data_IF_333462799279
#
_entry.id   IF_333462799279
#
_cell.length_a   1.000
_cell.length_b   1.000
_cell.length_c   1.000
_cell.angle_alpha   90.00
_cell.angle_beta   90.00
_cell.angle_gamma   90.00
#
_symmetry.space_group_name_H-M   'P 1'
#
loop_
_entity.id
_entity.type
_entity.pdbx_description
1 polymer ?
#
# COMPACT_ATOMS: atom_id res chain seq x y z
N UNK A 1 13.99 11.62 -10.10
CA UNK A 1 12.78 10.57 -9.73
C UNK A 1 11.59 11.45 -9.74
N UNK A 2 10.82 10.66 -10.06
CA UNK A 2 9.14 10.68 -11.00
C UNK A 2 8.24 9.94 -9.81
N UNK A 3 7.27 10.89 -9.06
CA UNK A 3 6.16 10.26 -8.25
C UNK A 3 5.31 10.21 -8.97
N UNK A 4 4.22 9.43 -9.37
CA UNK A 4 2.89 9.22 -9.65
C UNK A 4 2.06 8.92 -9.20
N UNK A 5 0.81 9.34 -8.72
CA UNK A 5 -0.09 8.46 -7.88
C UNK A 5 -1.48 8.72 -7.96
N UNK A 6 -1.30 8.06 -9.31
CA UNK A 6 -2.43 7.53 -9.58
C UNK A 6 -2.48 5.81 -10.72
N UNK A 7 -3.56 5.48 -11.55
CA UNK A 7 -3.18 3.94 -11.98
C UNK A 7 -4.80 4.42 -12.56
N UNK A 8 -5.04 3.46 -13.62
CA UNK A 8 -5.68 2.78 -14.90
C UNK A 8 -5.97 1.60 -14.40
N UNK A 9 -7.13 0.83 -14.97
CA UNK A 9 -7.39 -0.47 -15.30
C UNK A 9 -6.14 -1.32 -16.05
N UNK A 10 -6.13 -2.38 -15.15
CA UNK A 10 -4.63 -3.32 -15.68
C UNK A 10 -4.83 -3.27 -17.47
N UNK A 11 -3.86 -3.00 -18.33
CA UNK A 11 -3.90 -3.38 -19.62
C UNK A 11 -2.62 -3.98 -19.98
N UNK A 12 -2.64 -4.25 -21.84
CA UNK A 12 -0.98 -4.80 -21.78
C UNK A 12 -0.24 -3.48 -21.72
N UNK A 13 1.04 -3.76 -21.52
CA UNK A 13 2.12 -2.44 -21.31
C UNK A 13 2.47 -1.83 -22.85
N UNK A 14 1.87 -1.96 -23.89
CA UNK A 14 2.11 -1.18 -25.04
C UNK A 14 0.92 -0.70 -25.49
N UNK A 15 -0.38 -0.78 -24.32
CA UNK A 15 -1.51 0.01 -24.71
C UNK A 15 -1.72 1.13 -23.40
N UNK A 16 -1.01 0.90 -22.48
CA UNK A 16 -0.76 1.49 -21.04
C UNK A 16 0.37 2.74 -20.80
N UNK A 17 -0.38 3.72 -20.76
CA UNK A 17 0.33 5.05 -20.93
C UNK A 17 1.79 5.12 -20.36
N UNK A 18 1.00 4.88 -18.89
CA UNK A 18 1.53 5.17 -17.64
C UNK A 18 2.97 4.01 -17.91
N UNK A 19 2.50 2.89 -18.27
CA UNK A 19 4.09 2.13 -18.45
C UNK A 19 5.05 2.44 -19.84
N UNK A 20 4.34 2.87 -20.84
CA UNK A 20 5.10 3.58 -21.63
C UNK A 20 6.10 4.92 -21.25
N UNK A 21 5.16 6.17 -20.45
CA UNK A 21 5.66 6.67 -20.17
C UNK A 21 6.58 6.54 -19.34
N UNK A 22 6.81 5.78 -18.43
CA UNK A 22 7.55 4.89 -17.32
C UNK A 22 8.43 4.38 -18.11
N UNK A 23 8.31 3.80 -19.31
CA UNK A 23 9.69 2.75 -19.71
C UNK A 23 10.21 4.16 -19.96
N UNK A 24 10.25 5.06 -20.76
CA UNK A 24 10.82 6.07 -21.39
C UNK A 24 11.84 6.70 -20.41
N UNK A 25 10.79 6.95 -19.30
CA UNK A 25 11.58 7.81 -17.63
C UNK A 25 12.73 6.97 -17.42
N UNK A 26 12.24 5.79 -17.19
CA UNK A 26 13.32 5.05 -16.52
C UNK A 26 14.76 5.15 -17.66
N UNK A 27 14.74 4.78 -18.65
CA UNK A 27 15.93 5.15 -19.66
C UNK A 27 16.96 6.53 -19.50
N UNK A 28 16.03 7.43 -17.90
CA UNK A 28 16.79 8.83 -17.83
C UNK A 28 16.15 8.56 -16.14
N UNK A 29 15.55 7.67 -15.15
CA UNK A 29 15.53 8.18 -13.60
C UNK A 29 14.39 7.01 -13.89
N UNK A 30 14.15 6.92 -12.37
CA UNK A 30 12.95 5.99 -11.60
C UNK A 30 11.84 6.49 -11.81
N UNK A 31 10.56 5.65 -12.00
CA UNK A 31 9.42 6.06 -12.03
C UNK A 31 8.36 5.17 -11.06
N UNK A 32 7.39 5.73 -10.31
CA UNK A 32 6.42 5.32 -9.38
C UNK A 32 5.17 5.07 -9.57
N UNK A 33 4.59 4.18 -9.47
CA UNK A 33 3.20 3.46 -9.82
C UNK A 33 2.82 3.16 -11.05
N UNK A 34 1.96 1.76 -10.58
CA UNK A 34 2.01 0.82 -12.07
C UNK A 34 2.26 -0.65 -11.60
N UNK A 35 1.40 -1.33 -12.56
CA UNK A 35 2.09 -3.18 -12.88
C UNK A 35 3.52 -3.57 -13.43
N UNK A 36 3.72 -2.29 -14.21
CA UNK A 36 4.91 -2.79 -15.01
C UNK A 36 6.38 -3.19 -14.72
N UNK A 37 7.34 -3.90 -14.91
CA UNK A 37 8.29 -4.51 -14.28
C UNK A 37 9.33 -3.14 -13.96
N UNK A 38 9.68 -2.52 -14.80
CA UNK A 38 10.63 -1.48 -14.33
C UNK A 38 9.88 0.15 -14.19
N UNK A 39 9.14 -0.58 -12.82
CA UNK A 39 7.97 0.69 -12.12
C UNK A 39 8.35 -0.20 -10.66
N UNK A 40 8.39 0.78 -9.60
CA UNK A 40 8.29 0.46 -8.27
C UNK A 40 7.17 0.62 -7.78
N UNK A 41 6.22 -0.53 -7.66
CA UNK A 41 4.37 -0.58 -7.53
C UNK A 41 4.72 -0.63 -6.05
N UNK A 42 3.91 0.44 -5.39
CA UNK A 42 4.25 0.63 -3.94
C UNK A 42 2.85 0.56 -3.58
N UNK A 43 2.92 -0.09 -2.11
CA UNK A 43 1.34 0.00 -1.72
C UNK A 43 1.53 0.28 -0.09
N UNK A 44 0.04 0.27 0.73
CA UNK A 44 -0.04 1.25 1.58
C UNK A 44 0.48 0.31 2.78
N UNK A 45 0.97 0.74 3.91
CA UNK A 45 0.10 0.42 5.10
C UNK A 45 0.31 1.53 6.63
N UNK A 46 -0.21 1.00 7.50
CA UNK A 46 0.05 1.62 9.00
C UNK A 46 1.23 2.22 9.01
N UNK A 47 1.22 3.56 10.24
CA UNK A 47 2.05 3.64 11.14
C UNK A 47 2.01 3.46 12.53
N UNK A 48 3.06 3.39 13.55
CA UNK A 48 2.40 3.71 14.76
C UNK A 48 1.70 4.34 15.53
N UNK A 49 1.26 5.39 14.71
CA UNK A 49 0.40 6.70 15.30
C UNK A 49 -0.73 6.26 15.26
N UNK A 50 -1.68 6.95 16.06
CA UNK A 50 -3.34 6.60 16.22
C UNK A 50 -3.82 8.11 16.72
N UNK A 51 -4.67 8.89 15.90
CA UNK A 51 -5.52 9.61 16.10
C UNK A 51 -6.97 9.66 16.79
N UNK A 52 -6.29 9.22 17.93
CA UNK A 52 -7.66 8.70 18.91
C UNK A 52 -8.63 9.35 19.18
N UNK A 53 -9.85 9.01 18.87
CA UNK A 53 -10.77 9.34 19.61
C UNK A 53 -11.92 8.47 19.89
N UNK A 54 -12.60 8.82 20.98
CA UNK A 54 -13.46 7.48 21.65
C UNK A 54 -14.56 7.55 22.00
N UNK A 55 -15.80 6.58 21.45
CA UNK A 55 -17.16 6.82 21.14
C UNK A 55 -17.61 6.10 22.03
N UNK A 56 -18.20 7.15 22.99
CA UNK A 56 -18.83 6.91 24.63
C UNK A 56 -20.56 6.66 24.71
N UNK A 57 -20.53 5.58 24.84
CA UNK A 57 -21.90 5.20 24.49
C UNK A 57 -22.97 5.50 26.22
N UNK A 58 -23.90 5.59 25.65
CA UNK A 58 -24.47 5.86 27.00
C UNK A 58 -24.64 5.17 27.84
N UNK A 59 -24.76 3.44 27.85
CA UNK A 59 -24.10 2.24 28.67
C UNK A 59 -22.95 2.36 29.36
N UNK A 60 -22.12 3.29 28.86
CA UNK A 60 -20.47 3.39 29.34
C UNK A 60 -19.85 2.52 28.26
N UNK A 61 -20.42 1.93 27.19
CA UNK A 61 -19.37 1.15 26.85
C UNK A 61 -18.33 2.25 25.89
N UNK A 62 -16.51 2.19 26.05
CA UNK A 62 -16.05 3.06 25.16
C UNK A 62 -15.38 2.18 24.13
N UNK A 63 -15.51 3.08 22.92
CA UNK A 63 -15.09 2.16 21.82
C UNK A 63 -13.85 3.01 21.35
N UNK A 64 -13.12 2.72 20.87
CA UNK A 64 -11.76 3.41 20.46
C UNK A 64 -11.62 3.12 18.91
N UNK A 65 -11.63 4.55 18.32
CA UNK A 65 -12.02 4.86 17.04
C UNK A 65 -10.34 6.00 16.54
N UNK A 66 -10.75 6.41 15.42
CA UNK A 66 -9.86 7.37 14.94
C UNK A 66 -10.66 8.28 14.21
N UNK A 67 -10.02 9.84 14.56
CA UNK A 67 -10.39 11.37 14.31
C UNK A 67 -9.58 12.35 13.98
N UNK A 68 -8.95 12.85 12.71
CA UNK A 68 -8.24 13.85 12.12
C UNK A 68 -8.55 15.13 13.06
N UNK A 69 -10.16 15.35 13.39
CA UNK A 69 -10.82 15.97 14.05
C UNK A 69 -10.38 16.13 15.65
N UNK A 70 -9.63 16.51 15.95
CA UNK A 70 -9.23 16.83 17.28
C UNK A 70 -9.29 18.37 18.16
N UNK A 71 -10.63 19.04 17.94
CA UNK A 71 -10.74 20.18 19.37
C UNK A 71 -10.26 20.19 19.97
N UNK A 72 -9.88 21.21 20.58
CA UNK A 72 -9.20 20.74 22.07
C UNK A 72 -10.02 22.02 22.37
N UNK A 73 -10.40 21.46 23.91
CA UNK A 73 -11.29 21.66 24.87
C UNK A 73 -12.78 21.69 24.47
N UNK A 74 -12.88 20.98 23.40
CA UNK A 74 -14.74 20.75 22.62
C UNK A 74 -14.73 19.49 23.65
N UNK A 75 -15.72 20.14 25.07
CA UNK A 75 -16.45 19.14 25.65
C UNK A 75 -17.77 18.60 24.95
N UNK A 76 -18.48 17.46 24.35
CA UNK A 76 -19.58 17.39 23.86
C UNK A 76 -20.56 16.77 25.09
N UNK A 77 -21.69 16.99 25.59
CA UNK A 77 -22.61 16.15 26.18
C UNK A 77 -22.95 14.52 26.06
N UNK A 78 -23.80 14.05 26.50
CA UNK A 78 -24.45 12.85 25.73
C UNK A 78 -25.33 13.80 25.05
N UNK A 79 -25.12 13.17 23.72
CA UNK A 79 -26.27 13.47 22.40
C UNK A 79 -26.87 12.36 21.98
N UNK A 80 -28.50 12.29 21.72
CA UNK A 80 -28.97 11.48 21.53
C UNK A 80 -28.13 11.07 20.24
N UNK A 81 -28.42 9.67 20.50
CA UNK A 81 -27.61 8.65 19.06
C UNK A 81 -28.81 8.47 17.94
N UNK A 82 -28.86 8.15 17.13
CA UNK A 82 -29.83 7.92 16.11
C UNK A 82 -28.72 6.78 14.50
N UNK A 83 -29.43 6.40 14.37
CA UNK A 83 -29.12 5.01 13.03
C UNK A 83 -30.07 5.55 12.51
N UNK A 84 -29.82 6.55 11.23
CA UNK A 84 -31.20 6.73 9.97
C UNK A 84 -31.71 5.51 9.24
N UNK A 85 -30.30 4.59 9.11
CA UNK A 85 -30.28 3.03 9.23
C UNK A 85 -31.18 1.99 9.26
N UNK A 86 -31.88 2.27 10.65
CA UNK A 86 -32.71 1.63 11.15
C UNK A 86 -34.34 1.76 10.52
N UNK A 87 -34.79 0.39 9.69
CA UNK A 87 -35.69 0.14 9.25
C UNK A 87 -36.26 1.13 7.95
N UNK A 88 -34.68 2.01 7.46
CA UNK A 88 -34.85 2.51 6.56
C UNK A 88 -34.80 1.86 4.90
N UNK A 89 -36.55 1.98 3.86
CA UNK A 89 -36.58 1.69 2.87
C UNK A 89 -35.90 2.34 1.82
N UNK A 90 -34.77 3.45 2.04
CA UNK A 90 -33.55 4.46 1.37
C UNK A 90 -32.53 3.47 1.80
N UNK A 91 -31.87 3.04 0.75
CA UNK A 91 -30.47 2.74 1.18
C UNK A 91 -29.52 4.17 1.61
N UNK A 92 -29.83 4.79 1.10
CA UNK A 92 -29.25 6.03 1.12
C UNK A 92 -28.65 6.82 2.61
N UNK A 93 -29.70 6.51 3.33
CA UNK A 93 -30.23 6.90 4.70
C UNK A 93 -28.85 5.79 5.50
N UNK A 94 -28.62 4.49 5.73
CA UNK A 94 -27.58 3.64 6.10
C UNK A 94 -25.99 4.89 5.75
N UNK A 95 -26.32 5.66 4.36
CA UNK A 95 -24.71 6.25 4.26
C UNK A 95 -24.91 7.82 4.74
N UNK A 96 -25.61 8.08 5.70
CA UNK A 96 -26.02 9.45 5.90
C UNK A 96 -26.10 10.15 4.49
N UNK A 97 -26.46 9.95 3.38
CA UNK A 97 -26.32 11.11 2.51
C UNK A 97 -27.26 12.14 2.41
N UNK A 98 -27.01 13.43 2.65
CA UNK A 98 -27.79 14.15 2.59
C UNK A 98 -29.39 14.30 1.94
N UNK A 99 -29.65 13.66 0.90
CA UNK A 99 -30.85 13.55 0.19
C UNK A 99 -31.83 12.23 0.75
N UNK A 100 -31.08 12.06 1.62
CA UNK A 100 -31.48 10.74 2.36
C UNK A 100 -31.81 11.02 3.73
N UNK A 101 -31.90 12.03 4.47
CA UNK A 101 -31.96 12.53 5.95
C UNK A 101 -32.64 13.22 5.96
N UNK A 102 -33.79 13.05 7.33
CA UNK A 102 -34.58 14.17 7.34
C UNK A 102 -34.12 15.13 8.18
N UNK A 103 -34.24 16.50 8.04
CA UNK A 103 -33.06 17.64 8.75
C UNK A 103 -33.87 17.52 10.37
N UNK A 104 -35.19 17.52 10.40
CA UNK A 104 -36.00 17.29 12.06
C UNK A 104 -35.23 16.30 12.96
N UNK A 105 -35.23 14.87 12.23
CA UNK A 105 -34.46 14.19 12.61
C UNK A 105 -33.74 14.17 13.17
N UNK A 106 -32.65 14.66 12.31
CA UNK A 106 -31.20 14.43 12.92
C UNK A 106 -30.25 15.52 13.53
N UNK A 107 -30.63 17.00 13.49
CA UNK A 107 -30.44 17.79 14.05
C UNK A 107 -30.19 17.69 16.02
N UNK A 108 -29.09 18.26 15.82
CA UNK A 108 -28.63 18.37 17.27
C UNK A 108 -28.41 16.72 18.15
N UNK A 109 -28.17 16.06 17.24
CA UNK A 109 -27.91 14.15 17.43
C UNK A 109 -26.86 14.12 16.62
N UNK A 110 -25.76 12.82 17.25
CA UNK A 110 -25.11 11.95 16.90
C UNK A 110 -25.76 10.50 15.80
N UNK A 111 -25.10 10.70 14.85
CA UNK A 111 -25.36 10.06 13.67
C UNK A 111 -24.49 9.00 13.44
N UNK A 112 -25.16 7.73 13.34
CA UNK A 112 -24.09 6.43 13.23
C UNK A 112 -24.48 6.30 11.62
N UNK A 113 -23.51 6.57 10.98
CA UNK A 113 -23.53 5.89 9.04
C UNK A 113 -22.59 4.96 8.94
N UNK A 114 -22.75 4.32 7.99
CA UNK A 114 -22.27 2.89 7.58
C UNK A 114 -21.52 3.52 6.28
N UNK A 115 -19.84 3.15 6.20
CA UNK A 115 -19.35 3.63 5.38
C UNK A 115 -18.94 2.27 4.55
N UNK A 116 -19.44 2.08 3.38
CA UNK A 116 -19.37 1.21 2.51
C UNK A 116 -20.51 0.59 1.30
N UNK A 117 -20.95 0.88 0.31
CA UNK A 117 -21.73 1.31 -0.62
C UNK A 117 -21.99 -0.55 -0.98
N UNK A 118 -21.07 -1.44 -1.03
CA UNK A 118 -21.25 -2.67 -1.70
C UNK A 118 -21.52 -4.43 -1.30
N UNK A 119 -22.38 -4.47 -1.32
CA UNK A 119 -22.63 -5.24 -0.57
C UNK A 119 -21.43 -7.25 -0.57
N UNK A 120 -20.66 -6.84 -1.85
CA UNK A 120 -19.45 -8.37 -2.04
C UNK A 120 -18.62 -8.10 -1.11
N UNK A 121 -18.27 -6.24 -0.80
CA UNK A 121 -17.36 -6.04 0.85
C UNK A 121 -17.92 -6.45 1.94
N UNK A 122 -19.45 -6.76 2.43
CA UNK A 122 -19.86 -6.15 3.52
C UNK A 122 -19.84 -7.67 4.23
N UNK A 123 -19.29 -8.57 3.03
CA UNK A 123 -19.21 -10.52 3.69
C UNK A 123 -17.61 -10.52 3.66
N UNK A 124 -16.56 -9.16 3.56
CA UNK A 124 -15.06 -9.16 4.19
C UNK A 124 -15.54 -8.24 5.39
N UNK A 125 -16.13 -7.61 5.90
CA UNK A 125 -16.07 -7.19 7.56
C UNK A 125 -15.88 -7.28 8.39
N UNK A 126 -14.29 -7.42 8.27
CA UNK A 126 -13.28 -7.82 9.75
C UNK A 126 -12.05 -6.78 9.20
N UNK A 127 -11.98 -5.55 8.72
CA UNK A 127 -11.44 -4.61 8.46
C UNK A 127 -10.85 -4.11 10.30
N UNK A 128 -9.89 -4.35 10.51
CA UNK A 128 -9.70 -3.60 12.06
C UNK A 128 -9.01 -2.12 11.80
N UNK A 129 -8.38 -1.88 11.16
CA UNK A 129 -7.85 -1.02 10.14
C UNK A 129 -8.70 0.71 10.45
N UNK A 130 -8.88 1.99 11.14
CA UNK A 130 -9.46 2.96 10.98
C UNK A 130 -8.26 3.96 10.12
N UNK A 131 -9.30 4.80 9.60
CA UNK A 131 -9.43 5.81 8.96
C UNK A 131 -9.25 7.07 9.27
N UNK A 132 -9.07 8.04 9.96
CA UNK A 132 -8.82 9.29 10.75
C UNK A 132 -9.03 10.24 9.15
N UNK A 133 -10.65 10.17 8.96
CA UNK A 133 -10.55 11.29 7.98
C UNK A 133 -11.20 12.89 8.96
N UNK A 134 -10.71 13.83 8.07
CA UNK A 134 -10.82 15.36 8.60
C UNK A 134 -12.24 15.28 8.21
N UNK A 135 -13.14 16.20 8.91
CA UNK A 135 -14.50 16.30 8.89
C UNK A 135 -14.62 18.23 10.09
N UNK A 136 -15.31 18.46 8.77
CA UNK A 136 -16.04 19.88 9.77
C UNK A 136 -16.68 19.88 11.24
N UNK A 137 -17.22 18.40 11.67
CA UNK A 137 -17.59 18.90 12.44
C UNK A 137 -17.25 17.54 13.45
N UNK A 138 -17.62 17.04 14.57
CA UNK A 138 -16.80 16.55 15.67
C UNK A 138 -17.54 15.03 14.74
N UNK A 139 -16.75 14.36 14.46
CA UNK A 139 -16.70 12.58 14.30
C UNK A 139 -15.77 11.78 14.29
N UNK A 140 -16.14 10.74 14.18
CA UNK A 140 -14.81 9.74 14.22
C UNK A 140 -15.38 8.01 13.47
N UNK A 141 -14.18 7.96 13.19
CA UNK A 141 -14.66 5.99 12.50
C UNK A 141 -14.60 5.18 13.21
N UNK A 142 -15.55 4.77 13.23
CA UNK A 142 -15.44 3.12 14.21
C UNK A 142 -14.88 2.00 13.68
N UNK A 143 -14.03 0.89 13.73
CA UNK A 143 -13.83 -0.38 13.05
C UNK A 143 -15.05 -1.04 12.77
N UNK A 144 -14.62 -2.29 12.22
CA UNK A 144 -15.93 -3.01 12.05
C UNK A 144 -16.89 -3.23 13.32
N UNK A 145 -15.84 -4.01 13.64
CA UNK A 145 -16.37 -4.94 15.17
C UNK A 145 -17.03 -3.96 15.85
N UNK A 146 -16.54 -2.79 16.63
CA UNK A 146 -17.19 -1.87 17.13
C UNK A 146 -17.99 -1.23 16.66
N UNK A 147 -18.43 -1.09 15.69
CA UNK A 147 -19.45 -0.49 14.49
C UNK A 147 -20.90 -1.47 14.95
N UNK A 148 -20.87 -3.19 14.88
CA UNK A 148 -21.81 -3.59 15.17
C UNK A 148 -22.07 -3.71 16.60
N UNK A 149 -21.14 -3.27 17.51
CA UNK A 149 -21.72 -2.82 19.13
C UNK A 149 -22.61 -1.95 19.12
N UNK A 150 -22.18 -0.86 18.39
CA UNK A 150 -22.86 0.41 18.26
C UNK A 150 -24.32 0.02 17.65
N UNK A 151 -24.30 -0.97 16.79
CA UNK A 151 -25.61 -0.78 16.19
C UNK A 151 -26.70 -1.78 17.38
N UNK A 152 -26.07 -2.91 17.77
CA UNK A 152 -26.83 -3.65 18.98
C UNK A 152 -26.93 -2.86 20.19
N UNK A 153 -26.35 -1.57 20.70
CA UNK A 153 -26.52 -0.76 21.93
C UNK A 153 -27.96 -0.01 21.57
N UNK A 154 -27.86 0.10 20.04
CA UNK A 154 -29.06 1.32 19.67
C UNK A 154 -30.17 0.71 19.25
N UNK A 155 -30.15 -0.88 19.12
CA UNK A 155 -31.23 -1.73 18.90
C UNK A 155 -31.47 -1.90 20.91
N UNK A 156 -31.19 -1.94 21.53
CA UNK A 156 -31.23 -2.26 23.11
C UNK A 156 -31.91 -0.98 23.92
N UNK A 157 -32.24 0.06 23.69
CA UNK A 157 -32.39 0.92 24.29
C UNK A 157 -33.74 1.85 23.12
N UNK A 158 -34.27 2.47 23.73
CA UNK A 158 -35.31 3.62 23.11
C UNK A 158 -34.65 4.89 22.95
N UNK A 159 -34.29 5.07 23.90
CA UNK A 159 -33.05 6.46 24.57
C UNK A 159 -31.77 6.35 24.33
N UNK A 160 -31.42 5.33 23.04
CA UNK A 160 -29.34 5.81 22.91
C UNK A 160 -29.09 6.61 22.82
N UNK A 161 -27.75 7.39 23.62
CA UNK A 161 -27.15 8.21 23.78
C UNK A 161 -25.89 7.93 23.58
N UNK A 162 -24.78 8.67 22.64
CA UNK A 162 -23.54 8.81 22.87
C UNK A 162 -22.85 9.78 22.52
N UNK A 163 -21.73 10.14 23.20
CA UNK A 163 -20.35 11.27 22.78
C UNK A 163 -19.15 10.59 22.30
N UNK A 164 -18.64 11.79 21.71
CA UNK A 164 -16.97 11.61 21.12
C UNK A 164 -15.87 12.33 22.07
N UNK A 165 -14.92 11.36 22.59
CA UNK A 165 -14.03 12.49 23.37
C UNK A 165 -12.71 11.96 22.15
N UNK A 166 -12.08 13.63 22.02
CA UNK A 166 -10.85 13.57 21.47
C UNK A 166 -9.92 13.26 22.64
N UNK A 167 -8.71 11.97 22.12
CA UNK A 167 -7.67 11.91 22.94
C UNK A 167 -6.20 12.56 22.25
N UNK A 168 -6.60 13.11 21.01
CA UNK A 168 -5.21 13.47 20.57
C UNK A 168 -4.33 11.96 19.78
N UNK A 169 -3.06 12.71 19.78
CA UNK A 169 -2.11 11.58 19.06
C UNK A 169 -1.85 10.57 19.62
N UNK A 170 -1.99 9.15 20.11
CA UNK A 170 -0.93 8.27 20.67
C UNK A 170 -0.31 7.63 19.62
N UNK A 171 0.96 7.39 19.94
CA UNK A 171 2.07 6.95 19.49
C UNK A 171 2.11 5.30 20.04
N UNK A 172 3.02 4.59 19.24
CA UNK A 172 3.70 3.16 19.43
C UNK A 172 2.43 1.88 19.95
N UNK A 173 1.67 2.15 18.40
CA UNK A 173 0.96 1.05 18.03
C UNK A 173 1.72 -0.06 17.83
N UNK A 174 1.60 -1.19 19.06
CA UNK A 174 2.52 -2.75 18.50
C UNK A 174 2.03 -3.00 17.37
N UNK A 175 0.77 -3.25 17.07
CA UNK A 175 0.38 -3.85 15.65
C UNK A 175 0.89 -3.03 14.80
N UNK A 176 1.37 -1.82 14.42
CA UNK A 176 1.90 -1.16 13.25
C UNK A 176 3.69 -2.00 13.04
N UNK A 177 3.45 -2.29 12.17
CA UNK A 177 2.98 -2.31 10.68
C UNK A 177 1.78 -3.16 9.96
N UNK A 178 0.75 -2.66 9.60
CA UNK A 178 -0.03 -3.68 8.90
C UNK A 178 -0.86 -3.01 7.24
N UNK A 179 -0.93 -3.89 6.83
CA UNK A 179 -1.19 -3.46 5.29
C UNK A 179 -2.50 -3.27 5.29
N UNK A 180 -3.02 -1.66 4.74
CA UNK A 180 -4.14 -1.18 4.96
C UNK A 180 -5.59 -1.70 3.48
N UNK A 181 -6.29 -1.69 4.30
CA UNK A 181 -7.45 -2.71 3.73
C UNK A 181 -8.17 -2.21 2.52
N UNK A 182 -7.98 -0.98 1.60
CA UNK A 182 -8.00 -0.32 0.82
C UNK A 182 -7.14 -0.38 -0.28
N UNK A 183 -5.87 -1.35 0.45
CA UNK A 183 -4.39 -1.00 -0.63
C UNK A 183 -4.63 -2.48 -1.80
N UNK A 184 -4.56 -2.41 -2.81
CA UNK A 184 -4.78 -3.39 -4.09
C UNK A 184 -3.84 -4.39 -3.22
N UNK A 185 -4.06 -5.43 -3.89
CA UNK A 185 -3.12 -6.88 -3.96
C UNK A 185 -3.28 -7.46 -5.35
N UNK A 186 -1.98 -7.80 -5.69
CA UNK A 186 -1.97 -8.73 -6.37
C UNK A 186 -2.51 -10.01 -6.50
N UNK A 187 -2.13 -11.18 -7.41
CA UNK A 187 -0.84 -10.88 -9.04
C UNK A 187 -1.45 -10.00 -9.68
N UNK A 188 0.24 -9.41 -10.55
CA UNK A 188 -0.03 -8.63 -11.68
C UNK A 188 -1.18 -9.18 -12.71
N UNK A 189 -1.84 -8.33 -13.42
CA UNK A 189 -2.48 -9.06 -14.62
C UNK A 189 -1.93 -9.30 -15.98
N UNK A 190 -1.09 -9.04 -15.80
CA UNK A 190 -0.38 -9.20 -17.11
C UNK A 190 0.58 -9.55 -17.41
N UNK A 191 1.67 -9.65 -15.90
CA UNK A 191 2.87 -10.89 -16.12
C UNK A 191 2.91 -11.16 -13.94
N UNK A 192 2.40 -12.19 -14.73
CA UNK A 192 2.26 -13.20 -13.20
C UNK A 192 3.17 -14.03 -12.92
N UNK A 193 4.46 -13.81 -13.67
CA UNK A 193 5.79 -14.04 -13.55
C UNK A 193 6.47 -13.33 -12.42
N UNK A 194 6.27 -12.09 -12.87
CA UNK A 194 6.12 -10.85 -11.40
C UNK A 194 5.83 -10.45 -10.49
N UNK A 195 6.09 -10.76 -9.37
CA UNK A 195 5.09 -10.21 -8.13
C UNK A 195 4.98 -8.94 -7.78
N UNK A 196 3.32 -8.23 -7.42
CA UNK A 196 3.24 -7.56 -7.77
C UNK A 196 2.32 -7.38 -6.22
N UNK A 197 2.53 -6.68 -5.55
CA UNK A 197 2.80 -5.29 -5.78
C UNK A 197 4.60 -5.17 -4.74
N UNK A 198 5.48 -4.67 -5.58
CA UNK A 198 7.21 -4.33 -5.30
C UNK A 198 7.15 -4.38 -3.55
N UNK A 199 6.45 -3.43 -2.57
CA UNK A 199 6.74 -2.72 -1.37
C UNK A 199 5.45 -2.29 -0.86
N UNK A 200 5.81 -2.04 0.47
CA UNK A 200 4.83 -1.31 1.51
C UNK A 200 5.91 0.06 1.72
N UNK A 201 4.40 0.95 1.81
CA UNK A 201 5.20 2.37 2.90
C UNK A 201 4.10 2.96 3.95
N UNK A 202 4.29 3.77 4.36
CA UNK A 202 3.60 4.66 5.11
C UNK A 202 2.43 5.21 4.10
N UNK A 203 1.36 5.26 4.23
CA UNK A 203 0.02 5.49 3.62
C UNK A 203 -1.24 5.59 4.20
N UNK A 204 -1.34 5.29 5.69
CA UNK A 204 -2.59 5.28 6.43
C UNK A 204 -2.48 6.98 7.28
N UNK A 205 -3.38 7.68 7.03
CA UNK A 205 -3.78 8.84 8.09
C UNK A 205 -2.21 9.47 8.12
N UNK A 206 -1.90 9.68 6.75
CA UNK A 206 -0.67 10.81 7.03
C UNK A 206 -0.98 12.09 6.98
N UNK A 207 -0.27 13.38 7.33
CA UNK A 207 -0.06 14.58 7.77
C UNK A 207 0.50 14.98 6.30
N UNK A 208 0.04 15.94 5.47
CA UNK A 208 0.67 16.76 4.26
C UNK A 208 -0.15 18.08 3.79
N UNK A 209 0.67 19.07 3.28
CA UNK A 209 0.40 19.91 3.44
C UNK A 209 -0.80 20.03 2.03
N UNK A 210 -1.82 21.10 2.38
CA UNK A 210 -3.14 21.14 1.14
C UNK A 210 -3.36 22.99 1.34
N UNK A 211 -3.69 22.99 -0.04
CA UNK A 211 -3.86 24.12 -0.46
C UNK A 211 -5.16 25.21 0.59
N UNK A 212 -6.16 24.38 1.23
CA UNK A 212 -7.29 24.76 1.53
C UNK A 212 -7.11 24.37 3.29
N UNK A 213 -7.99 25.68 4.03
CA UNK A 213 -8.36 25.03 5.40
C UNK A 213 -9.59 24.13 5.20
N UNK A 214 -9.23 22.83 5.61
CA UNK A 214 -9.96 21.59 6.20
C UNK A 214 -11.02 22.29 7.23
N UNK A 215 -11.03 23.17 8.17
CA UNK A 215 -11.88 23.67 9.05
C UNK A 215 -12.39 24.32 8.14
N UNK A 216 -12.76 24.99 7.20
CA UNK A 216 -13.05 26.12 6.32
C UNK A 216 -12.94 27.61 7.03
N UNK A 217 -11.47 27.27 7.89
CA UNK A 217 -11.14 28.50 8.41
C UNK A 217 -10.20 29.53 7.92
N UNK A 218 -10.77 31.00 6.94
CA UNK A 218 -9.78 31.30 6.07
C UNK A 218 -8.79 32.41 6.61
N UNK A 219 -8.66 32.14 8.19
CA UNK A 219 -7.81 32.93 8.90
C UNK A 219 -6.44 31.41 9.09
N UNK A 220 -6.82 30.34 8.72
CA UNK A 220 -5.61 29.15 8.29
C UNK A 220 -4.18 29.89 7.88
N UNK A 221 -2.90 30.27 8.65
CA UNK A 221 -1.74 30.91 7.72
C UNK A 221 -1.33 29.37 7.24
N UNK A 222 -1.11 28.09 7.88
CA UNK A 222 -0.83 26.97 7.38
C UNK A 222 -1.61 25.74 7.37
N UNK A 223 -2.26 25.33 5.98
CA UNK A 223 -3.25 24.64 5.69
C UNK A 223 -2.45 22.92 5.91
N UNK A 224 -2.95 21.97 6.46
CA UNK A 224 -2.70 20.79 6.77
C UNK A 224 -3.62 19.73 6.50
N UNK A 225 -3.76 18.76 5.98
CA UNK A 225 -4.78 17.77 6.00
C UNK A 225 -4.22 16.11 6.19
N UNK A 226 -4.66 15.09 6.83
CA UNK A 226 -4.49 13.94 6.83
C UNK A 226 -5.42 13.09 5.92
N UNK A 227 -4.73 12.47 5.19
CA UNK A 227 -5.44 11.78 4.41
C UNK A 227 -4.62 9.96 3.99
N UNK A 228 -5.78 8.85 3.85
CA UNK A 228 -4.94 7.87 3.68
C UNK A 228 -5.18 7.63 2.10
N UNK A 229 -3.71 6.62 1.42
CA UNK A 229 -3.67 5.99 0.21
C UNK A 229 -2.17 5.48 0.10
N UNK A 230 -2.49 4.55 -1.22
CA UNK A 230 -1.76 4.25 -2.07
C UNK A 230 -0.42 5.52 -2.73
N UNK A 231 -1.66 6.21 -3.05
CA UNK A 231 -1.19 7.84 -3.11
C UNK A 231 -0.26 8.64 -2.65
N UNK A 232 -0.47 8.66 -0.96
CA UNK A 232 0.29 9.04 -0.26
C UNK A 232 1.34 7.73 0.35
N UNK A 233 1.41 6.30 -0.03
CA UNK A 233 2.48 5.55 0.11
C UNK A 233 4.11 5.92 -1.12
N UNK A 234 3.69 6.03 -2.34
CA UNK A 234 4.00 6.57 -3.17
C UNK A 234 5.49 7.70 -3.15
N UNK A 235 4.58 9.31 -2.69
CA UNK A 235 5.75 9.81 -3.16
C UNK A 235 6.87 9.79 -1.28
N UNK A 236 6.37 8.98 -0.56
CA UNK A 236 7.45 8.14 0.63
C UNK A 236 8.86 7.54 -0.10
N UNK A 237 8.10 6.78 -0.63
CA UNK A 237 9.10 5.99 -1.80
C UNK A 237 9.59 6.47 -2.57
N UNK A 238 9.04 7.34 -3.17
CA UNK A 238 10.25 8.22 -4.02
C UNK A 238 11.01 9.10 -3.65
N UNK A 239 10.99 9.62 -2.15
CA UNK A 239 11.82 10.31 -1.13
C UNK A 239 12.71 9.15 -0.96
N UNK A 240 12.55 7.66 -0.51
CA UNK A 240 13.77 7.31 -0.33
C UNK A 240 14.50 6.83 -1.05
N UNK A 241 13.38 6.71 -2.68
CA UNK A 241 14.82 6.46 -3.80
C UNK A 241 15.81 7.44 -4.32
N UNK A 242 14.93 8.97 -4.46
CA UNK A 242 16.18 10.05 -4.27
C UNK A 242 17.10 9.56 -3.51
N UNK A 243 17.11 9.79 -2.55
CA UNK A 243 18.08 9.50 -1.06
C UNK A 243 18.95 8.60 -1.78
N UNK A 244 18.54 7.28 -2.22
CA UNK A 244 19.59 6.80 -2.49
C UNK A 244 20.06 6.81 -3.95
N UNK A 245 19.76 7.81 -4.89
CA UNK A 245 20.35 8.01 -5.87
C UNK A 245 20.85 8.95 -5.51
N UNK A 246 21.23 9.90 -4.57
CA UNK A 246 21.64 10.52 -4.18
C UNK A 246 23.43 10.41 -3.80
N UNK A 247 22.87 8.76 -2.71
CA UNK A 247 23.98 8.45 -2.11
C UNK A 247 24.70 7.40 -3.39
N UNK A 248 23.88 7.06 -4.32
CA UNK A 248 24.34 6.22 -5.53
C UNK A 248 24.56 6.44 -6.72
N UNK A 249 24.72 7.77 -6.93
CA UNK A 249 24.84 8.50 -8.10
C UNK A 249 24.68 7.55 -9.47
N UNK A 250 25.64 6.76 -9.49
CA UNK A 250 25.73 5.60 -10.89
C UNK A 250 24.23 4.54 -10.98
N UNK A 251 23.82 4.20 -9.72
CA UNK A 251 22.77 3.36 -10.05
C UNK A 251 21.76 3.67 -10.83
N UNK A 252 21.48 2.28 -11.66
CA UNK A 252 20.39 2.22 -12.41
C UNK A 252 19.23 2.42 -12.17
N UNK A 253 17.95 2.79 -12.47
CA UNK A 253 16.83 2.39 -11.66
C UNK A 253 16.39 1.38 -10.88
N UNK A 254 16.86 0.26 -11.71
CA UNK A 254 16.52 -1.39 -11.03
C UNK A 254 17.67 -1.33 -10.26
N UNK A 255 19.06 -0.86 -10.16
CA UNK A 255 19.94 -1.09 -9.26
C UNK A 255 19.63 0.00 -7.54
N UNK A 256 18.67 0.89 -7.86
CA UNK A 256 17.92 1.65 -6.43
C UNK A 256 16.73 0.63 -6.18
N UNK A 257 15.81 0.12 -7.21
CA UNK A 257 14.44 -0.60 -6.80
C UNK A 257 14.96 -1.93 -6.05
N UNK A 258 15.96 -2.26 -6.21
CA UNK A 258 16.37 -3.69 -5.49
C UNK A 258 16.71 -3.74 -4.05
N UNK A 259 17.73 -2.36 -3.58
CA UNK A 259 17.70 -2.62 -2.29
C UNK A 259 16.26 -2.60 -1.10
N UNK A 260 15.79 -1.39 -1.84
CA UNK A 260 14.46 -1.35 -1.33
C UNK A 260 13.71 -2.42 -1.12
N UNK A 261 13.43 -3.33 -2.02
CA UNK A 261 12.85 -4.51 -2.17
C UNK A 261 13.91 -5.73 -1.08
N UNK A 262 14.91 -5.70 -1.49
CA UNK A 262 15.98 -7.15 -1.12
C UNK A 262 16.27 -6.55 0.47
N UNK A 263 16.04 -5.12 1.08
CA UNK A 263 16.49 -5.20 3.09
C UNK A 263 14.93 -4.70 3.35
N UNK A 264 14.17 -5.03 2.63
CA UNK A 264 13.01 -4.50 3.39
C UNK A 264 12.40 -5.41 4.71
N UNK A 265 11.84 -4.74 5.46
CA UNK A 265 10.85 -5.60 7.10
C UNK A 265 10.18 -6.30 6.70
N UNK A 266 9.92 -7.03 7.11
CA UNK A 266 9.00 -8.62 7.11
C UNK A 266 7.99 -8.55 8.43
N UNK A 267 8.30 -7.91 9.54
CA UNK A 267 8.02 -7.80 10.66
C UNK A 267 7.63 -6.38 10.90
N UNK A 268 6.32 -6.75 11.95
CA UNK A 268 5.76 -5.78 12.51
C UNK A 268 6.64 -5.29 13.91
N UNK A 269 6.78 -4.21 15.06
CA UNK A 269 7.12 -3.56 16.09
C UNK A 269 6.74 -4.77 16.98
N UNK A 270 6.14 -5.94 16.77
CA UNK A 270 5.94 -6.84 18.14
C UNK A 270 7.28 -7.96 17.58
N UNK A 271 7.69 -7.80 16.08
CA UNK A 271 8.54 -8.83 15.82
C UNK A 271 8.08 -9.88 15.84
N UNK A 272 6.51 -10.05 14.78
CA UNK A 272 5.66 -10.88 14.69
C UNK A 272 5.28 -10.56 12.82
N UNK A 273 5.18 -11.07 12.19
CA UNK A 273 5.08 -11.18 10.54
C UNK A 273 3.78 -9.91 10.35
N UNK A 274 4.65 -9.22 9.51
CA UNK A 274 3.64 -7.86 8.96
C UNK A 274 2.02 -8.75 9.15
N UNK A 275 0.84 -8.11 9.18
CA UNK A 275 -0.31 -8.17 8.95
C UNK A 275 -1.14 -8.03 8.45
N UNK A 276 -2.45 -8.12 7.52
CA UNK A 276 -3.33 -7.49 6.53
C UNK A 276 -4.48 -6.99 8.02
N UNK A 277 -5.66 -6.57 7.32
CA UNK A 277 -6.29 -5.57 7.71
C UNK A 277 -7.24 -6.67 8.55
N UNK A 278 -7.15 -7.74 8.63
CA UNK A 278 -8.09 -8.53 9.17
C UNK A 278 -7.34 -9.31 10.31
N UNK A 279 -5.81 -9.10 10.55
CA UNK A 279 -4.82 -9.78 11.53
C UNK A 279 -4.25 -11.09 11.33
N UNK A 280 -4.78 -11.29 10.23
CA UNK A 280 -3.58 -12.46 9.58
C UNK A 280 -2.28 -12.04 9.11
N UNK A 281 -1.63 -13.12 9.31
CA UNK A 281 -0.18 -12.75 8.44
C UNK A 281 -0.45 -12.21 6.72
N UNK A 282 0.24 -10.90 6.55
CA UNK A 282 -0.22 -10.23 5.42
C UNK A 282 0.66 -11.65 4.15
N UNK A 283 -0.47 -11.85 3.65
CA UNK A 283 0.25 -12.41 1.99
C UNK A 283 1.31 -11.13 1.21
N UNK A 284 2.12 -12.19 0.22
CA UNK A 284 3.27 -11.86 -0.61
C UNK A 284 2.59 -10.90 -1.47
N UNK A 285 1.31 -11.49 -2.17
CA UNK A 285 0.25 -9.94 -3.17
C UNK A 285 -0.31 -8.86 -2.51
N UNK A 286 0.00 -9.23 -0.81
CA UNK A 286 -0.77 -7.81 -0.33
C UNK A 286 0.66 -6.71 0.37
N UNK A 287 1.74 -7.34 0.44
CA UNK A 287 3.12 -6.72 1.22
C UNK A 287 4.31 -6.88 -0.30
N UNK A 288 4.15 -7.19 -1.32
CA UNK A 288 5.39 -7.77 -2.24
C UNK A 288 6.53 -8.07 -1.16
N UNK A 289 7.72 -7.87 -0.93
CA UNK A 289 8.76 -7.89 -0.32
C UNK A 289 8.72 -7.45 0.82
N UNK A 290 7.68 -6.28 1.42
CA UNK A 290 7.42 -5.74 2.78
C UNK A 290 7.51 -4.49 3.00
N UNK A 291 7.55 -4.11 4.43
CA UNK A 291 7.83 -2.28 4.54
C UNK A 291 9.38 -1.80 4.49
N UNK A 292 9.20 -0.76 3.65
CA UNK A 292 10.61 -0.21 3.29
C UNK A 292 11.11 0.14 4.53
N UNK A 293 12.48 0.27 4.76
CA UNK A 293 13.87 0.14 5.41
C UNK A 293 14.68 1.30 4.68
N UNK A 294 14.48 2.70 4.96
CA UNK A 294 15.33 3.47 4.14
C UNK A 294 16.50 3.31 4.94
N UNK A 295 16.92 3.00 5.82
CA UNK A 295 18.33 3.09 6.62
C UNK A 295 19.44 1.48 6.03
N UNK A 296 18.92 0.76 5.73
CA UNK A 296 18.81 -0.47 5.23
C UNK A 296 19.15 -0.93 4.11
N UNK A 297 18.38 0.17 3.15
CA UNK A 297 18.37 0.13 1.78
C UNK A 297 19.83 0.59 1.29
N UNK A 298 20.33 1.87 2.25
CA UNK A 298 21.47 2.77 1.85
C UNK A 298 22.67 1.79 1.60
N UNK A 299 22.66 0.41 2.30
CA UNK A 299 24.07 -0.43 1.96
C UNK A 299 23.16 -1.95 1.98
N UNK A 300 23.29 -2.13 0.75
CA UNK A 300 22.19 -3.56 0.59
C UNK A 300 23.46 -4.88 0.45
N UNK A 301 24.36 -4.30 0.25
CA UNK A 301 25.58 -5.50 -0.15
C UNK A 301 25.28 -5.88 -1.34
N UNK A 302 24.16 -6.57 -1.77
CA UNK A 302 24.00 -6.91 -3.04
C UNK A 302 22.66 -6.59 -4.08
N UNK A 303 23.03 -6.40 -5.41
CA UNK A 303 21.37 -5.77 -5.54
C UNK A 303 21.28 -6.76 -7.43
N UNK A 304 20.14 -6.61 -7.26
CA UNK A 304 19.50 -6.88 -9.03
C UNK A 304 19.71 -6.49 -9.47
N UNK A 305 20.39 -5.91 -10.59
CA UNK A 305 20.22 -4.93 -11.71
C UNK A 305 19.18 -5.58 -12.85
N UNK A 306 18.84 -4.77 -13.40
CA UNK A 306 18.32 -4.88 -14.83
C UNK A 306 18.32 -3.72 -15.96
N UNK A 307 19.33 -3.74 -17.09
CA UNK A 307 19.58 -3.04 -17.79
C UNK A 307 18.19 -2.40 -18.82
N UNK A 308 18.11 -1.73 -19.81
CA UNK A 308 17.01 -1.33 -20.06
C UNK A 308 16.67 -2.42 -21.76
N UNK A 309 17.92 -2.72 -22.29
CA UNK A 309 17.65 -3.74 -22.79
C UNK A 309 17.40 -5.44 -23.08
N UNK A 310 17.58 -5.32 -21.11
CA UNK A 310 17.01 -6.88 -20.91
C UNK A 310 15.66 -7.49 -20.87
N UNK A 311 14.74 -5.89 -20.97
CA UNK A 311 13.23 -6.05 -20.87
C UNK A 311 12.95 -6.81 -22.24
N UNK A 312 13.88 -6.19 -23.20
CA UNK A 312 13.43 -6.62 -24.65
C UNK A 312 13.36 -8.44 -24.86
N UNK A 313 14.39 -9.20 -24.51
CA UNK A 313 13.68 -10.81 -24.36
C UNK A 313 12.46 -10.99 -23.41
N UNK A 314 12.22 -10.34 -22.51
CA UNK A 314 11.27 -10.40 -21.45
C UNK A 314 9.71 -10.01 -22.42
N UNK A 315 9.80 -8.84 -23.04
CA UNK A 315 8.76 -8.26 -23.86
C UNK A 315 8.24 -9.36 -25.00
N UNK A 316 9.54 -9.52 -25.43
CA UNK A 316 9.24 -11.08 -26.70
C UNK A 316 8.72 -12.25 -25.99
N UNK A 317 9.17 -12.62 -24.78
CA UNK A 317 8.76 -13.38 -24.07
C UNK A 317 7.21 -13.67 -23.74
N UNK A 318 6.30 -12.22 -23.59
CA UNK A 318 5.11 -12.47 -23.52
C UNK A 318 4.34 -12.32 -24.09
N UNK A 319 5.07 -12.81 -25.37
CA UNK A 319 4.17 -13.19 -27.20
C UNK A 319 4.08 -11.38 -27.60
N UNK A 320 4.84 -10.47 -27.40
CA UNK A 320 4.50 -9.07 -27.52
C UNK A 320 4.86 -9.24 -29.16
N UNK A 321 4.46 -8.28 -30.07
CA UNK A 321 4.56 -8.26 -31.65
C UNK A 321 5.88 -7.30 -31.50
N UNK A 322 6.56 -7.53 -32.70
CA UNK A 322 7.84 -6.26 -32.98
C UNK A 322 6.97 -4.65 -32.94
N UNK A 323 6.12 -5.09 -33.43
CA UNK A 323 5.08 -3.65 -33.37
C UNK A 323 4.90 -3.08 -32.01
N UNK A 324 4.47 -3.86 -31.15
CA UNK A 324 4.30 -3.77 -29.97
C UNK A 324 5.36 -3.54 -29.00
N UNK A 325 6.44 -3.78 -29.12
CA UNK A 325 7.73 -3.93 -28.58
C UNK A 325 8.28 -2.34 -28.59
N UNK A 326 8.20 -2.17 -29.99
CA UNK A 326 9.04 -0.83 -30.13
C UNK A 326 7.98 0.50 -30.32
N UNK A 327 6.71 -0.29 -29.87
CA UNK A 327 5.98 1.20 -29.34
C UNK A 327 6.24 1.35 -27.61
N UNK A 328 6.93 0.08 -26.80
CA UNK A 328 7.53 0.66 -26.14
C UNK A 328 8.54 1.49 -26.01
N UNK A 329 9.50 1.05 -26.50
CA UNK A 329 11.13 1.25 -26.76
C UNK A 329 11.50 2.40 -28.01
N UNK A 330 10.44 2.53 -28.76
CA UNK A 330 10.54 3.88 -29.47
C UNK A 330 11.98 3.70 -30.40
N UNK A 331 12.43 2.52 -30.50
CA UNK A 331 13.13 2.03 -31.91
C UNK A 331 13.06 0.78 -32.65
N UNK A 332 13.27 0.61 -33.43
CA UNK A 332 12.75 -1.18 -34.20
C UNK A 332 13.71 -2.01 -33.60
N UNK A 333 12.26 -2.88 -32.93
CA UNK A 333 13.10 -4.46 -32.16
C UNK A 333 12.07 -5.58 -32.93
N UNK A 334 12.93 -6.41 -32.95
CA UNK A 334 13.16 -7.88 -34.11
C UNK A 334 12.97 -8.82 -32.86
N UNK A 335 12.05 -9.36 -32.35
CA UNK A 335 11.57 -10.59 -31.44
C UNK A 335 12.13 -11.71 -32.16
N UNK A 336 12.54 -11.78 -33.54
CA UNK A 336 12.51 -12.70 -34.21
C UNK A 336 14.14 -13.41 -34.12
N UNK A 337 15.05 -11.95 -33.84
CA UNK A 337 16.24 -11.71 -33.47
C UNK A 337 17.05 -11.54 -32.38
N UNK A 338 15.75 -11.74 -31.60
CA UNK A 338 16.32 -11.46 -30.02
C UNK A 338 15.89 -12.81 -29.28
N UNK A 339 16.14 -13.15 -28.17
CA UNK A 339 16.42 -14.32 -27.35
C UNK A 339 14.24 -13.96 -26.66
N UNK A 340 14.30 -15.09 -26.00
CA UNK A 340 13.00 -14.84 -25.47
C UNK A 340 13.12 -15.60 -24.17
N UNK A 341 12.64 -14.81 -23.15
CA UNK A 341 12.71 -15.62 -21.49
C UNK A 341 10.97 -15.71 -20.85
N UNK A 342 10.98 -16.82 -20.23
CA UNK A 342 9.47 -16.79 -19.54
C UNK A 342 9.67 -15.61 -18.18
N UNK A 343 8.59 -15.46 -17.91
CA UNK A 343 8.20 -13.82 -17.56
C UNK A 343 9.47 -13.68 -15.88
N UNK A 344 9.11 -15.06 -14.74
CA UNK A 344 9.84 -15.31 -13.70
C UNK A 344 11.32 -15.29 -14.16
N UNK A 345 11.96 -15.53 -15.15
CA UNK A 345 13.40 -15.26 -15.86
C UNK A 345 13.89 -13.88 -15.69
N UNK A 346 12.81 -12.80 -15.91
CA UNK A 346 13.75 -11.47 -15.78
C UNK A 346 14.57 -11.43 -14.27
N UNK A 347 15.62 -10.68 -14.41
CA UNK A 347 16.51 -10.58 -13.24
C UNK A 347 15.80 -9.75 -11.79
N UNK A 348 14.68 -9.77 -11.47
CA UNK A 348 13.99 -9.21 -10.67
C UNK A 348 14.25 -9.83 -9.07
N UNK A 349 14.18 -9.09 -8.43
CA UNK A 349 14.43 -8.87 -7.00
C UNK A 349 13.29 -10.06 -5.98
N UNK A 350 12.52 -10.50 -7.17
CA UNK A 350 11.32 -11.65 -6.04
C UNK A 350 11.24 -12.81 -7.23
N UNK A 351 10.55 -13.39 -6.67
CA UNK A 351 9.99 -14.96 -7.26
C UNK A 351 8.73 -14.99 -7.42
N UNK A 352 8.02 -15.40 -8.79
CA UNK A 352 6.89 -15.26 -8.35
C UNK A 352 6.15 -16.97 -9.08
N UNK A 353 5.67 -17.93 -8.62
CA UNK A 353 5.51 -19.29 -9.37
C UNK A 353 4.35 -19.27 -9.87
N UNK A 354 3.38 -19.65 -10.55
CA UNK A 354 1.97 -20.22 -10.68
C UNK A 354 2.11 -21.78 -10.36
N UNK A 355 1.01 -22.30 -9.40
CA UNK A 355 0.99 -23.77 -9.18
C UNK A 355 0.85 -24.75 -10.59
N UNK A 356 1.50 -25.32 -11.03
CA UNK A 356 2.39 -26.15 -12.28
C UNK A 356 2.90 -27.33 -11.56
N UNK A 357 2.57 -28.87 -12.21
CA UNK A 357 2.91 -29.83 -12.67
C UNK A 357 4.84 -30.29 -12.38
N UNK A 358 5.03 -29.09 -13.14
CA UNK A 358 6.53 -29.37 -13.61
C UNK A 358 7.51 -28.43 -12.85
N UNK A 359 9.09 -29.07 -12.71
CA UNK A 359 10.17 -28.30 -12.02
C UNK A 359 10.36 -27.02 -12.57
N UNK A 360 9.91 -25.73 -11.96
CA UNK A 360 10.42 -24.22 -12.61
C UNK A 360 12.03 -23.96 -11.89
N UNK A 361 12.87 -23.55 -13.11
CA UNK A 361 14.37 -23.28 -12.83
C UNK A 361 14.35 -21.57 -13.42
N UNK A 362 14.63 -20.84 -12.11
CA UNK A 362 14.83 -19.60 -12.80
C UNK A 362 16.69 -19.05 -12.53
N UNK A 363 17.15 -18.04 -12.86
CA UNK A 363 18.48 -17.87 -13.12
C UNK A 363 18.59 -16.14 -12.58
N UNK A 364 18.96 -16.10 -11.59
CA UNK A 364 19.62 -14.65 -11.28
C UNK A 364 21.10 -14.18 -11.26
N UNK A 365 21.29 -13.08 -11.45
CA UNK A 365 21.82 -12.22 -11.85
C UNK A 365 22.51 -11.07 -10.56
N UNK A 366 23.02 -11.26 -9.61
CA UNK A 366 23.62 -10.19 -8.43
C UNK A 366 24.86 -9.35 -8.54
N UNK A 367 25.16 -8.26 -8.20
CA UNK A 367 26.17 -7.29 -8.51
C UNK A 367 26.42 -6.86 -7.05
N UNK A 368 27.91 -6.96 -6.52
CA UNK A 368 28.36 -6.74 -5.47
C UNK A 368 28.34 -5.27 -5.55
N UNK A 369 27.57 -4.22 -4.13
CA UNK A 369 27.77 -3.09 -3.96
C UNK A 369 28.40 -3.14 -3.00
N UNK A 370 28.80 -3.95 -1.82
CA UNK A 370 29.08 -3.77 -1.03
C UNK A 370 31.00 -3.85 -0.69
N UNK A 371 31.87 -4.11 0.32
CA UNK A 371 33.33 -4.14 0.53
C UNK A 371 33.78 -5.43 -0.78
N UNK A 372 35.19 -5.15 -0.96
CA UNK A 372 36.10 -6.46 -1.38
C UNK A 372 36.15 -7.18 -0.46
N UNK A 373 35.88 -8.50 -1.56
CA UNK A 373 36.42 -10.21 -0.74
C UNK A 373 35.32 -10.63 -0.18
N UNK A 374 33.93 -9.78 -0.35
CA UNK A 374 32.67 -10.83 0.15
C UNK A 374 32.57 -12.56 -0.02
N UNK A 375 32.01 -12.75 0.77
CA UNK A 375 31.54 -14.21 0.30
C UNK A 375 29.77 -14.25 1.02
N UNK A 376 28.79 -14.65 0.12
CA UNK A 376 27.58 -14.92 0.35
C UNK A 376 27.21 -16.03 0.35
N UNK A 377 26.53 -16.89 1.89
CA UNK A 377 25.96 -17.67 1.54
C UNK A 377 24.48 -17.94 1.80
N UNK A 378 24.20 -18.36 0.32
CA UNK A 378 22.29 -18.87 0.36
C UNK A 378 21.77 -19.77 1.59
N UNK A 379 20.66 -19.12 2.10
CA UNK A 379 19.69 -19.75 2.55
C UNK A 379 18.30 -19.44 2.38
N UNK A 380 17.36 -20.32 2.21
CA UNK A 380 16.29 -20.72 1.45
C UNK A 380 15.58 -21.58 2.37
N UNK A 381 14.34 -20.62 2.85
CA UNK A 381 13.18 -21.10 2.97
C UNK A 381 12.19 -21.67 2.12
N UNK A 382 11.63 -23.51 2.02
CA UNK A 382 10.97 -23.45 1.16
C UNK A 382 9.61 -23.01 1.73
N UNK A 383 8.58 -22.64 0.60
CA UNK A 383 7.12 -22.45 0.96
C UNK A 383 6.58 -23.95 0.88
N UNK A 384 5.38 -23.94 1.80
CA UNK A 384 4.61 -25.21 2.35
C UNK A 384 4.28 -25.72 1.11
N UNK A 385 4.49 -27.53 0.83
CA UNK A 385 4.48 -28.31 -0.27
C UNK A 385 5.42 -28.09 -1.64
N UNK A 386 6.59 -27.19 -1.24
CA UNK A 386 7.57 -26.94 -2.56
C UNK A 386 8.44 -27.18 -1.71
N UNK A 387 9.82 -27.75 -3.22
CA UNK A 387 11.19 -27.88 -2.62
C UNK A 387 11.54 -27.11 -3.20
N UNK A 388 12.87 -26.20 -2.76
CA UNK A 388 13.85 -24.49 -2.67
C UNK A 388 14.87 -25.13 -3.08
N UNK A 389 15.77 -25.54 -4.10
CA UNK A 389 17.07 -25.36 -4.57
C UNK A 389 18.22 -24.61 -5.46
N UNK A 390 19.12 -24.29 -4.48
CA UNK A 390 19.48 -22.62 -5.38
C UNK A 390 21.02 -23.55 -5.00
N UNK A 391 22.08 -23.29 -6.75
CA UNK A 391 23.01 -23.50 -6.96
C UNK A 391 23.71 -22.24 -7.46
N UNK A 392 24.53 -22.05 -7.43
CA UNK A 392 25.69 -22.42 -6.46
C UNK A 392 25.18 -21.96 -4.69
N UNK A 393 25.19 -22.16 -3.97
CA UNK A 393 25.16 -21.71 -2.43
C UNK A 393 25.83 -21.00 -2.06
N UNK A 394 26.76 -20.93 -2.45
CA UNK A 394 27.70 -19.75 -2.32
C UNK A 394 28.38 -18.55 -3.25
N UNK A 395 28.14 -17.82 -3.26
CA UNK A 395 28.80 -16.73 -4.34
C UNK A 395 30.25 -15.62 -3.37
N UNK A 396 31.20 -16.20 -4.02
CA UNK A 396 32.01 -15.18 -4.14
C UNK A 396 32.59 -13.86 -5.11
N UNK A 397 32.49 -12.93 -4.37
CA UNK A 397 33.05 -11.46 -4.67
C UNK A 397 34.35 -11.00 -4.25
N UNK A 398 35.14 -11.19 -5.73
CA UNK A 398 36.29 -10.46 -5.55
C UNK A 398 36.50 -9.00 -5.57
N UNK A 399 36.20 -8.31 -5.95
CA UNK A 399 36.19 -6.55 -6.27
C UNK A 399 34.27 -6.16 -6.79
N UNK A 400 34.79 -4.73 -5.74
CA UNK A 400 33.66 -3.71 -6.47
C UNK A 400 33.24 -3.63 -7.50
N UNK A 401 32.17 -3.64 -8.36
CA UNK A 401 31.72 -2.96 -9.70
C UNK A 401 31.06 -1.38 -10.00
#
# INVERSE_FOLDING_TARGET
MISISFGVSAMAYHEDYIARGAFSAMLRGIFLSNEAPWILTVRSSTIDRNLRATAMLGNRMELNSESAFQAKGLRLGQLPLVYPGINASDFGANYCLPESLNSSYVKGKVLLCTVDSTPTKIQQGRHFITLADAHVIPATNANYKDGLKIIAYVNSTSTPTATIVFKGTIMGDKNALTVASFSSRGPSYVSHGILKPDIIGPGVNILAAWPNSVENNANTKNNFNIISGTSVSSPHLSGVAALLKSLHPHWSPAAIKSPIMTTADTINHQNQPIQDEKRHSADIFAMGAGHVNPTRASDPGLIYNIEPHDYIPYLCGLNYTNREVTKIFRHRVNCSAESRIPEGQLNYPSFAIGIQPSHQRFTRTVTNVGENNESYKVEAVPPQGFDVFVKPRMLNFSRFN
#
